data_IF_174730925399
#
_entry.id   IF_174730925399
#
_cell.length_a   1.000
_cell.length_b   1.000
_cell.length_c   1.000
_cell.angle_alpha   90.00
_cell.angle_beta   90.00
_cell.angle_gamma   90.00
#
_symmetry.space_group_name_H-M   'P 1'
#
loop_
_entity.id
_entity.type
_entity.pdbx_description
1 polymer ?
#
# COMPACT_ATOMS: atom_id res chain seq x y z
N UNK A 1 -36.61 24.35 -17.73
CA UNK A 1 -35.96 24.43 -19.05
C UNK A 1 -35.28 22.96 -19.09
N UNK A 2 -35.22 22.63 -20.31
CA UNK A 2 -34.58 21.53 -20.37
C UNK A 2 -33.40 21.56 -20.99
N UNK A 3 -32.07 21.56 -20.08
CA UNK A 3 -30.50 21.22 -21.13
C UNK A 3 -30.71 20.49 -21.67
N UNK A 4 -30.40 20.64 -23.80
CA UNK A 4 -30.16 19.93 -24.39
C UNK A 4 -28.56 19.58 -24.04
N UNK A 5 -28.64 17.78 -24.16
CA UNK A 5 -27.15 17.65 -24.18
C UNK A 5 -26.74 16.93 -25.88
N UNK A 6 -25.89 18.32 -26.48
CA UNK A 6 -25.45 16.98 -28.02
C UNK A 6 -24.67 16.36 -27.89
N UNK A 7 -24.09 15.47 -28.18
CA UNK A 7 -23.42 14.01 -28.01
C UNK A 7 -22.54 14.16 -29.66
N UNK A 8 -21.94 14.79 -30.14
CA UNK A 8 -21.60 14.66 -31.55
C UNK A 8 -20.69 13.94 -31.40
N UNK A 9 -19.85 13.18 -30.51
CA UNK A 9 -19.00 12.02 -30.83
C UNK A 9 -19.54 10.98 -29.80
N UNK A 10 -20.95 10.02 -30.39
CA UNK A 10 -21.48 9.07 -28.80
C UNK A 10 -20.51 7.82 -28.89
N UNK A 11 -19.81 7.43 -30.32
CA UNK A 11 -18.97 6.16 -30.03
C UNK A 11 -17.30 6.58 -29.05
N UNK A 12 -17.05 7.81 -29.34
CA UNK A 12 -15.90 7.69 -28.37
C UNK A 12 -16.01 8.33 -27.38
N UNK A 13 -17.17 8.47 -27.06
CA UNK A 13 -17.94 8.58 -25.37
C UNK A 13 -18.16 7.26 -24.58
N UNK A 14 -18.85 6.47 -25.43
CA UNK A 14 -18.63 5.09 -25.35
C UNK A 14 -17.24 4.08 -25.05
N UNK A 15 -16.79 4.74 -25.58
CA UNK A 15 -15.01 3.82 -25.82
C UNK A 15 -14.09 4.61 -24.50
N UNK A 16 -14.54 5.57 -24.30
CA UNK A 16 -14.15 6.30 -22.87
C UNK A 16 -14.72 6.13 -21.75
N UNK A 17 -15.85 5.71 -21.63
CA UNK A 17 -17.21 4.73 -20.49
C UNK A 17 -16.19 3.61 -19.92
N UNK A 18 -16.14 2.86 -21.06
CA UNK A 18 -15.80 1.01 -21.18
C UNK A 18 -14.10 1.26 -20.76
N UNK A 19 -13.31 2.31 -21.13
CA UNK A 19 -11.71 2.66 -20.98
C UNK A 19 -11.89 2.75 -19.11
N UNK A 20 -12.56 3.55 -18.93
CA UNK A 20 -12.67 3.84 -17.31
C UNK A 20 -13.06 2.67 -16.67
N UNK A 21 -14.26 2.06 -17.15
CA UNK A 21 -14.71 0.55 -15.81
C UNK A 21 -13.09 -0.59 -16.51
N UNK A 22 -12.42 -0.35 -17.54
CA UNK A 22 -11.27 -1.43 -17.37
C UNK A 22 -10.33 -0.89 -16.29
N UNK A 23 -10.04 0.52 -16.47
CA UNK A 23 -9.30 1.28 -15.32
C UNK A 23 -9.70 1.07 -14.20
N UNK A 24 -10.84 1.17 -13.87
CA UNK A 24 -11.63 0.77 -12.11
C UNK A 24 -11.19 -0.98 -12.08
N UNK A 25 -10.93 -1.46 -12.89
CA UNK A 25 -10.72 -2.89 -12.46
C UNK A 25 -10.43 -3.52 -11.33
N UNK A 26 -10.28 -4.45 -10.71
CA UNK A 26 -9.57 -4.76 -9.64
C UNK A 26 -8.19 -5.04 -9.25
N UNK A 27 -8.03 -5.93 -10.58
CA UNK A 27 -6.12 -5.53 -10.67
C UNK A 27 -5.46 -4.83 -10.76
N UNK A 28 -6.04 -3.57 -11.58
CA UNK A 28 -5.21 -1.75 -11.91
C UNK A 28 -5.77 -1.43 -11.00
N UNK A 29 -6.38 -1.69 -9.83
CA UNK A 29 -6.91 -1.16 -8.22
C UNK A 29 -5.87 -1.66 -7.25
N UNK A 30 -5.30 -3.21 -7.52
CA UNK A 30 -4.57 -3.83 -6.66
C UNK A 30 -3.48 -3.09 -7.17
N UNK A 31 -2.55 -2.98 -8.54
CA UNK A 31 -1.85 -2.61 -9.14
C UNK A 31 -1.11 -1.62 -8.12
N UNK A 32 -1.85 -0.29 -8.58
CA UNK A 32 -1.51 0.62 -7.92
C UNK A 32 -1.97 1.15 -6.33
N UNK A 33 -2.54 0.68 -5.86
CA UNK A 33 -2.51 0.19 -4.11
C UNK A 33 -0.77 -0.47 -3.75
N UNK A 34 -0.66 -1.34 -4.63
CA UNK A 34 0.65 -2.00 -3.74
C UNK A 34 1.77 -1.44 -4.06
N UNK A 35 1.77 -0.72 -5.46
CA UNK A 35 2.46 0.68 -5.78
C UNK A 35 3.09 1.54 -4.76
N UNK A 36 1.80 2.23 -4.29
CA UNK A 36 2.23 3.05 -3.53
C UNK A 36 2.42 2.82 -2.09
N UNK A 37 1.52 1.33 -1.50
CA UNK A 37 2.53 0.54 -0.36
C UNK A 37 4.03 -0.42 -0.58
N UNK A 38 4.56 -0.01 -1.52
CA UNK A 38 5.66 -0.47 -1.54
C UNK A 38 6.89 0.71 -1.16
N UNK A 39 6.34 2.13 -1.44
CA UNK A 39 7.16 3.53 -0.74
C UNK A 39 6.89 3.39 0.58
N UNK A 40 5.58 3.11 1.36
CA UNK A 40 5.76 3.10 2.48
C UNK A 40 6.80 2.18 3.07
N UNK A 41 6.90 0.91 2.78
CA UNK A 41 7.12 0.00 3.48
C UNK A 41 8.98 0.01 3.07
N UNK A 42 9.24 0.49 1.77
CA UNK A 42 10.69 0.92 1.61
C UNK A 42 10.88 1.38 2.74
N UNK A 43 10.49 3.35 3.36
CA UNK A 43 10.63 3.71 4.18
C UNK A 43 10.46 3.26 5.64
N UNK A 44 9.30 2.17 6.04
CA UNK A 44 9.14 1.92 6.94
C UNK A 44 10.65 0.73 8.07
N UNK A 45 10.93 -0.08 6.58
CA UNK A 45 12.27 -0.62 6.23
C UNK A 45 13.53 0.12 6.86
N UNK A 46 13.36 0.88 6.21
CA UNK A 46 15.00 2.54 6.95
C UNK A 46 14.71 3.08 8.19
N UNK A 47 13.57 3.15 8.65
CA UNK A 47 13.33 3.35 10.01
C UNK A 47 13.20 1.71 10.59
N UNK A 48 12.76 1.02 10.74
CA UNK A 48 12.93 -0.13 11.64
C UNK A 48 14.27 -0.07 12.15
N UNK A 49 14.06 -0.29 13.64
CA UNK A 49 14.75 -0.24 14.63
C UNK A 49 15.96 -1.73 14.66
N UNK A 50 17.05 -1.45 14.38
CA UNK A 50 17.80 -3.04 14.67
C UNK A 50 18.94 -3.13 15.79
N UNK A 51 18.56 -4.08 16.06
CA UNK A 51 19.42 -4.47 17.65
C UNK A 51 20.69 -5.25 17.36
N UNK A 52 21.45 -4.67 18.81
CA UNK A 52 23.04 -5.45 18.03
C UNK A 52 23.41 -6.75 18.31
N UNK A 53 22.81 -7.22 18.66
CA UNK A 53 22.93 -8.99 19.36
C UNK A 53 21.68 -9.75 19.19
N UNK A 54 22.16 -10.98 18.57
CA UNK A 54 20.95 -11.99 18.33
C UNK A 54 20.08 -12.08 19.64
N UNK A 55 19.25 -12.43 19.40
CA UNK A 55 18.07 -12.82 20.70
C UNK A 55 17.41 -13.91 20.74
N UNK A 56 17.42 -15.09 21.74
CA UNK A 56 16.88 -16.11 22.58
C UNK A 56 15.71 -16.03 22.85
N UNK A 57 13.88 -16.42 22.15
CA UNK A 57 13.04 -16.41 22.63
C UNK A 57 12.55 -17.78 22.40
N UNK A 58 11.47 -18.17 23.32
CA UNK A 58 10.36 -19.05 22.97
C UNK A 58 9.71 -19.21 21.61
N UNK A 59 10.50 -19.45 20.49
CA UNK A 59 9.75 -19.06 18.93
C UNK A 59 11.23 -19.15 18.28
N UNK A 60 12.03 -18.79 18.58
CA UNK A 60 13.03 -18.84 17.52
C UNK A 60 14.42 -18.16 18.35
N UNK A 61 15.16 -18.01 17.21
CA UNK A 61 16.86 -17.13 17.56
C UNK A 61 16.37 -15.82 16.64
N UNK A 62 16.50 -14.58 16.63
CA UNK A 62 16.18 -13.34 16.28
C UNK A 62 17.22 -12.62 15.72
N UNK A 63 18.14 -12.56 14.84
CA UNK A 63 18.91 -11.99 14.30
C UNK A 63 18.66 -10.22 14.46
N UNK A 64 19.43 -9.67 14.44
CA UNK A 64 20.46 -8.42 14.22
C UNK A 64 18.81 -7.71 12.67
N UNK A 65 18.12 -6.93 12.75
CA UNK A 65 17.12 -6.97 11.45
C UNK A 65 15.85 -7.48 11.24
N UNK A 66 15.85 -8.94 11.91
CA UNK A 66 14.75 -9.84 11.93
C UNK A 66 13.20 -8.77 11.55
N UNK A 67 13.17 -7.86 12.03
CA UNK A 67 11.92 -7.12 12.43
C UNK A 67 12.16 -6.25 10.73
N UNK A 68 12.91 -5.54 10.72
CA UNK A 68 12.87 -5.40 9.02
C UNK A 68 12.98 -6.04 7.85
N UNK A 69 13.45 -7.08 8.15
CA UNK A 69 12.95 -8.16 6.70
C UNK A 69 11.67 -9.06 6.81
N UNK A 70 10.99 -8.91 8.10
CA UNK A 70 9.87 -9.57 8.20
C UNK A 70 8.72 -8.21 7.92
N UNK A 71 9.22 -7.12 7.77
CA UNK A 71 8.01 -6.20 7.34
C UNK A 71 7.72 -6.37 5.77
N UNK A 72 6.23 -6.27 5.71
CA UNK A 72 5.35 -7.01 3.95
C UNK A 72 4.10 -6.17 4.15
N UNK A 73 3.85 -6.25 2.75
CA UNK A 73 2.56 -5.77 2.54
C UNK A 73 1.56 -7.10 2.25
N UNK A 74 0.53 -6.77 3.42
CA UNK A 74 -0.79 -7.94 3.61
C UNK A 74 -2.10 -7.62 2.87
N UNK A 75 -2.51 -8.46 1.99
CA UNK A 75 -4.12 -8.05 1.62
C UNK A 75 -4.57 -7.73 2.49
N UNK A 76 -5.68 -6.99 2.75
CA UNK A 76 -7.01 -6.91 3.98
C UNK A 76 -7.73 -7.09 3.59
N UNK A 77 -8.68 -8.59 3.30
CA UNK A 77 -9.77 -9.15 2.60
C UNK A 77 -10.80 -8.59 3.05
N UNK A 78 -10.91 -8.03 4.95
CA UNK A 78 -12.04 -7.83 5.12
C UNK A 78 -12.72 -6.19 5.10
N UNK A 79 -11.40 -5.59 4.50
CA UNK A 79 -11.84 -3.89 4.48
C UNK A 79 -11.71 -3.54 2.68
N UNK A 80 -11.27 -5.03 2.10
CA UNK A 80 -11.83 -5.12 0.70
C UNK A 80 -12.93 -5.36 -0.04
N UNK A 81 -13.49 -4.52 -0.94
CA UNK A 81 -14.66 -4.87 -1.54
C UNK A 81 -14.17 -4.86 -3.39
N UNK A 82 -14.89 -5.90 -3.47
CA UNK A 82 -14.43 -6.79 -5.04
C UNK A 82 -14.80 -5.72 -6.25
N UNK A 83 -14.12 -5.76 -6.99
CA UNK A 83 -14.23 -4.20 -8.12
C UNK A 83 -14.80 -3.07 -7.56
N UNK A 84 -14.32 -2.55 -6.01
CA UNK A 84 -14.56 -1.28 -6.07
C UNK A 84 -13.35 -0.54 -4.83
N UNK A 85 -12.54 -1.63 -4.19
CA UNK A 85 -11.60 -0.79 -3.33
C UNK A 85 -10.47 -2.12 -2.90
N UNK A 86 -9.68 -2.11 -2.74
CA UNK A 86 -8.33 -2.60 -3.06
C UNK A 86 -7.76 -1.90 -1.63
N UNK A 87 -7.46 -2.82 -0.41
CA UNK A 87 -6.79 -2.26 0.91
C UNK A 87 -5.92 -3.18 1.38
N UNK A 88 -5.04 -2.69 1.65
CA UNK A 88 -3.77 -3.51 1.76
C UNK A 88 -2.80 -2.56 2.95
N UNK A 89 -2.37 -3.56 3.75
CA UNK A 89 -1.53 -2.89 5.27
C UNK A 89 0.09 -3.51 4.94
N UNK A 90 0.55 -2.36 5.72
CA UNK A 90 2.08 -2.34 5.67
C UNK A 90 1.78 -2.51 6.80
N UNK A 91 2.77 -3.77 7.22
CA UNK A 91 2.80 -4.51 8.89
C UNK A 91 3.70 -5.49 8.74
N UNK A 92 4.16 -6.21 9.30
CA UNK A 92 5.26 -7.40 9.81
C UNK A 92 4.38 -8.88 10.08
N UNK A 93 5.47 -9.77 9.61
CA UNK A 93 5.24 -11.33 10.08
C UNK A 93 4.80 -11.35 11.32
N UNK A 94 4.44 -12.92 11.43
CA UNK A 94 3.81 -13.44 13.23
C UNK A 94 5.29 -13.33 13.52
N UNK A 95 6.54 -13.92 13.17
CA UNK A 95 7.80 -14.02 13.19
C UNK A 95 8.10 -13.12 14.36
N UNK A 96 7.81 -11.87 13.85
CA UNK A 96 8.43 -10.55 14.14
C UNK A 96 7.84 -9.88 15.32
N UNK A 97 6.77 -10.64 15.82
CA UNK A 97 5.48 -10.14 17.03
C UNK A 97 6.31 -9.06 18.00
N UNK A 98 7.39 -8.87 18.16
CA UNK A 98 8.15 -7.85 19.12
C UNK A 98 7.77 -6.59 18.50
N UNK A 99 7.71 -6.63 17.15
CA UNK A 99 7.34 -4.70 16.70
C UNK A 99 6.48 -4.14 17.29
N UNK A 100 5.54 -4.74 17.98
CA UNK A 100 4.04 -3.95 18.32
C UNK A 100 4.57 -3.04 19.43
N UNK A 101 5.85 -3.80 20.29
CA UNK A 101 5.92 -3.17 21.19
C UNK A 101 7.10 -2.08 21.04
N UNK A 102 8.19 -2.25 20.02
CA UNK A 102 8.68 -1.17 19.66
C UNK A 102 7.88 -0.13 18.92
N UNK A 103 6.91 -0.01 18.45
CA UNK A 103 5.71 0.83 17.17
C UNK A 103 4.93 1.52 18.54
N UNK A 104 4.43 1.21 19.83
CA UNK A 104 3.75 1.79 20.56
C UNK A 104 4.76 1.50 22.15
N UNK A 105 5.90 1.23 22.21
CA UNK A 105 6.54 1.21 23.52
C UNK A 105 5.38 0.14 24.43
N UNK A 106 5.98 0.55 25.84
CA UNK A 106 5.45 -0.83 26.89
C UNK A 106 5.67 0.24 28.26
N UNK A 107 5.25 -0.26 29.32
CA UNK A 107 5.16 -0.01 30.63
C UNK A 107 6.68 0.68 31.13
N UNK A 108 7.78 -0.34 30.43
CA UNK A 108 8.69 -0.37 30.52
C UNK A 108 10.08 -0.06 29.69
N UNK A 109 9.60 0.59 28.52
CA UNK A 109 10.29 1.29 27.73
C UNK A 109 9.66 1.84 26.56
N UNK A 110 10.35 2.93 26.57
CA UNK A 110 10.03 4.13 25.51
C UNK A 110 9.70 3.64 24.36
N UNK A 111 8.41 4.04 23.14
CA UNK A 111 8.30 3.73 21.97
C UNK A 111 9.24 3.95 20.97
N UNK A 112 9.87 3.30 19.89
CA UNK A 112 10.74 3.40 18.93
C UNK A 112 9.51 3.24 17.52
N UNK A 113 8.91 4.41 17.65
CA UNK A 113 7.90 4.52 15.98
C UNK A 113 8.62 4.17 14.70
N UNK A 114 8.34 3.55 13.66
CA UNK A 114 9.02 3.43 12.78
C UNK A 114 7.77 3.01 11.61
N UNK A 115 6.30 2.68 11.77
CA UNK A 115 5.37 2.65 10.97
C UNK A 115 4.70 3.98 10.07
N UNK A 116 4.30 4.36 11.81
CA UNK A 116 3.85 5.67 11.88
C UNK A 116 4.69 7.12 10.94
N UNK A 117 5.77 7.36 11.43
CA UNK A 117 7.01 8.27 11.34
C UNK A 117 7.24 7.61 9.16
N UNK A 118 7.10 7.10 8.67
CA UNK A 118 7.41 6.20 7.43
C UNK A 118 6.23 6.84 6.52
N UNK A 119 4.83 6.65 7.02
CA UNK A 119 3.69 7.09 6.82
C UNK A 119 3.38 8.64 6.14
N UNK A 120 4.16 9.40 7.46
CA UNK A 120 3.76 10.96 7.25
C UNK A 120 4.76 11.02 6.56
N UNK A 121 5.96 10.38 6.08
CA UNK A 121 7.00 10.98 5.51
C UNK A 121 6.46 10.98 3.80
N UNK A 122 6.22 9.47 3.72
CA UNK A 122 6.19 9.05 2.40
C UNK A 122 4.58 9.23 1.68
N UNK A 123 3.49 9.35 2.21
CA UNK A 123 2.21 9.77 1.82
C UNK A 123 1.73 10.41 1.29
N UNK A 124 2.45 11.11 0.27
CA UNK A 124 2.64 12.32 -1.30
C UNK A 124 3.42 11.32 -2.18
N UNK A 125 4.55 10.95 -1.65
CA UNK A 125 5.33 9.74 -2.78
C UNK A 125 4.08 8.65 -3.01
N UNK A 126 3.67 7.91 -1.81
CA UNK A 126 2.48 6.84 -2.11
C UNK A 126 1.58 7.29 -3.18
N UNK A 127 0.70 8.55 -2.86
CA UNK A 127 -0.15 9.03 -3.62
C UNK A 127 0.43 8.81 -4.95
N UNK A 128 1.49 9.59 -5.21
CA UNK A 128 2.28 9.81 -6.39
C UNK A 128 2.58 8.46 -7.19
N UNK A 129 2.81 7.37 -6.75
CA UNK A 129 2.96 6.12 -7.26
C UNK A 129 2.13 5.49 -7.48
N UNK A 130 0.66 5.44 -6.38
CA UNK A 130 -0.34 5.06 -7.40
C UNK A 130 -1.05 5.43 -8.27
N UNK A 131 -1.23 6.62 -8.39
CA UNK A 131 -1.69 7.63 -9.61
C UNK A 131 -0.73 7.32 -10.85
N UNK A 132 0.37 7.22 -10.82
CA UNK A 132 1.64 6.75 -11.96
C UNK A 132 0.96 5.41 -13.04
N UNK A 133 0.76 4.53 -11.46
CA UNK A 133 0.03 2.76 -12.51
C UNK A 133 -1.00 3.60 -12.75
N UNK A 134 -2.34 4.32 -12.29
CA UNK A 134 -3.05 4.45 -12.79
C UNK A 134 -2.92 4.85 -14.29
N UNK A 135 -2.41 5.95 -14.10
CA UNK A 135 -2.28 6.50 -15.70
C UNK A 135 -1.51 5.68 -16.81
N UNK A 136 -0.02 4.79 -16.27
CA UNK A 136 -0.27 3.99 -17.04
C UNK A 136 -0.83 2.82 -17.88
N UNK A 137 -1.79 2.74 -16.88
CA UNK A 137 -2.80 1.64 -17.28
C UNK A 137 -3.93 2.04 -18.50
N UNK A 138 -4.71 3.40 -17.54
CA UNK A 138 -5.60 4.28 -18.49
C UNK A 138 -4.58 4.25 -19.96
N UNK A 139 -3.34 5.05 -20.34
CA UNK A 139 -2.41 5.22 -21.31
C UNK A 139 -2.81 3.60 -22.15
N UNK A 140 -2.33 2.74 -21.58
CA UNK A 140 -2.45 1.07 -22.30
C UNK A 140 -3.49 0.82 -23.03
N UNK A 141 -4.88 1.24 -21.85
CA UNK A 141 -6.07 1.00 -22.46
C UNK A 141 -6.79 1.72 -23.65
N UNK A 142 -6.44 3.11 -23.51
CA UNK A 142 -6.97 3.88 -24.23
C UNK A 142 -6.29 3.94 -26.18
N UNK A 143 -4.86 3.33 -26.30
CA UNK A 143 -4.18 3.24 -27.26
C UNK A 143 -4.50 1.90 -27.74
N UNK A 144 -5.36 1.05 -27.77
CA UNK A 144 -6.27 -0.01 -28.26
C UNK A 144 -7.62 0.54 -29.34
#
# INVERSE_FOLDING_TARGET
>A
MAVKLTIENAAALTSAIDALEQVASESVLRQATVAGARVILAEAKLRAPVGDATYEHKGGTYAPGTLRDSLLIAYDKEQSVAGLRATYLVTWSKDAFYGRFLEFGTSKMAAQPFLRPAYDATKQAAAAAFSTVIDQKVKELTHV
#
